data_IF_922821742199
#
_entry.id   IF_922821742199
#
_cell.length_a   1.000
_cell.length_b   1.000
_cell.length_c   1.000
_cell.angle_alpha   90.00
_cell.angle_beta   90.00
_cell.angle_gamma   90.00
#
_symmetry.space_group_name_H-M   'P 1'
#
loop_
_entity.id
_entity.type
_entity.pdbx_description
1 polymer ?
#
# COMPACT_ATOMS: atom_id res chain seq x y z
N UNK A 1 -22.02 -7.60 30.05
CA UNK A 1 -21.35 -8.41 28.92
C UNK A 1 -20.05 -8.10 28.99
N UNK A 2 -19.43 -8.86 28.95
CA UNK A 2 -18.20 -8.80 28.92
C UNK A 2 -17.50 -9.52 27.58
N UNK A 3 -16.83 -8.69 26.93
CA UNK A 3 -16.46 -8.70 25.29
C UNK A 3 -15.13 -10.11 25.78
N UNK A 4 -14.92 -10.86 25.04
CA UNK A 4 -13.79 -12.12 25.69
C UNK A 4 -12.34 -11.82 24.78
N UNK A 5 -11.86 -10.88 25.03
CA UNK A 5 -11.03 -10.16 24.28
C UNK A 5 -9.99 -11.25 24.49
N UNK A 6 -9.59 -12.18 23.59
CA UNK A 6 -8.28 -13.35 23.34
C UNK A 6 -7.33 -12.29 23.28
N UNK A 7 -6.81 -12.99 24.72
CA UNK A 7 -5.63 -12.71 25.21
C UNK A 7 -4.36 -12.75 24.25
N UNK A 8 -4.74 -12.06 23.20
CA UNK A 8 -3.07 -12.59 21.97
C UNK A 8 -2.31 -12.07 23.24
N UNK A 9 -1.26 -13.16 23.50
CA UNK A 9 -0.20 -13.35 24.20
C UNK A 9 0.69 -13.23 22.72
N UNK A 10 1.55 -12.00 22.71
CA UNK A 10 2.68 -11.41 21.56
C UNK A 10 3.51 -12.96 21.31
N UNK A 11 3.11 -13.48 20.67
CA UNK A 11 4.35 -14.53 20.26
C UNK A 11 5.58 -14.00 19.83
N UNK A 12 6.38 -14.85 20.35
CA UNK A 12 7.56 -14.75 20.04
C UNK A 12 8.83 -14.38 18.62
N UNK A 13 8.86 -13.24 18.99
CA UNK A 13 9.42 -12.16 17.63
C UNK A 13 11.07 -11.95 17.73
N UNK A 14 11.71 -12.92 17.39
CA UNK A 14 13.42 -13.09 17.07
C UNK A 14 13.91 -11.15 16.71
N UNK A 15 13.81 -10.51 15.76
CA UNK A 15 13.56 -9.03 15.39
C UNK A 15 13.38 -8.05 16.90
N UNK A 16 12.31 -8.52 17.29
CA UNK A 16 12.51 -8.02 19.10
C UNK A 16 12.83 -8.19 20.11
N UNK A 17 13.91 -9.15 19.67
CA UNK A 17 14.60 -10.04 20.80
C UNK A 17 16.12 -9.93 20.89
N UNK A 18 16.69 -9.14 19.10
CA UNK A 18 17.87 -9.67 18.70
C UNK A 18 19.08 -9.58 19.51
N UNK A 19 19.44 -8.89 20.79
CA UNK A 19 20.08 -8.33 21.03
C UNK A 19 20.50 -9.52 22.39
N UNK A 20 19.35 -10.33 22.59
CA UNK A 20 19.55 -11.49 23.31
C UNK A 20 20.13 -12.92 22.57
N UNK A 21 20.14 -12.33 21.49
CA UNK A 21 20.61 -13.74 20.57
C UNK A 21 21.41 -13.40 19.45
N UNK A 22 23.07 -13.19 20.00
CA UNK A 22 24.24 -13.22 19.36
C UNK A 22 23.98 -13.83 18.05
N UNK A 23 24.27 -13.47 16.64
CA UNK A 23 24.54 -14.76 16.00
C UNK A 23 25.92 -15.40 16.09
N UNK A 24 26.07 -16.59 15.67
CA UNK A 24 27.47 -17.18 15.42
C UNK A 24 27.43 -16.95 14.15
N UNK A 25 29.09 -16.29 13.67
CA UNK A 25 29.70 -16.00 12.79
C UNK A 25 29.34 -16.94 11.55
N UNK A 26 28.38 -16.83 10.61
CA UNK A 26 28.11 -17.86 9.24
C UNK A 26 28.13 -16.84 8.55
N UNK A 27 28.85 -17.37 7.30
CA UNK A 27 28.67 -16.91 6.11
C UNK A 27 27.68 -15.93 5.28
N UNK A 28 27.98 -15.06 5.04
CA UNK A 28 26.74 -14.14 4.56
C UNK A 28 26.36 -14.86 3.10
N UNK A 29 26.81 -15.19 2.46
CA UNK A 29 27.01 -15.63 1.08
C UNK A 29 25.85 -16.16 0.86
N UNK A 30 24.50 -17.16 2.08
CA UNK A 30 23.37 -16.99 1.52
C UNK A 30 22.34 -15.94 1.88
N UNK A 31 22.78 -14.87 2.58
CA UNK A 31 22.07 -13.68 2.53
C UNK A 31 21.97 -12.80 1.35
N UNK A 32 23.01 -12.42 0.76
CA UNK A 32 23.56 -12.10 -0.84
C UNK A 32 22.70 -13.08 -1.56
N UNK A 33 22.91 -14.12 -1.98
CA UNK A 33 21.83 -14.59 -2.64
C UNK A 33 20.47 -14.75 -2.62
N UNK A 34 19.79 -14.19 -1.59
CA UNK A 34 18.52 -13.87 -0.96
C UNK A 34 18.23 -13.03 -1.25
N UNK A 35 19.34 -11.54 -1.01
CA UNK A 35 18.78 -10.08 -1.43
C UNK A 35 18.79 -10.18 -2.75
N UNK A 36 19.74 -10.73 -3.89
CA UNK A 36 19.68 -10.79 -5.05
C UNK A 36 18.21 -11.30 -5.65
N UNK A 37 17.67 -12.12 -5.73
CA UNK A 37 16.37 -12.98 -5.60
C UNK A 37 15.03 -12.14 -5.72
N UNK A 38 15.23 -11.33 -4.42
CA UNK A 38 14.40 -10.44 -3.89
C UNK A 38 14.42 -9.30 -4.89
N UNK A 39 15.77 -8.61 -5.34
CA UNK A 39 15.97 -7.59 -6.06
C UNK A 39 15.35 -7.99 -7.48
N UNK A 40 15.66 -8.80 -7.71
CA UNK A 40 14.91 -9.55 -9.04
C UNK A 40 13.51 -9.61 -9.24
N UNK A 41 13.06 -10.43 -7.81
CA UNK A 41 11.56 -10.39 -7.79
C UNK A 41 10.75 -9.15 -7.66
N UNK A 42 11.45 -7.74 -6.92
CA UNK A 42 10.55 -6.98 -6.95
C UNK A 42 10.91 -5.83 -8.76
N UNK A 43 12.00 -5.87 -9.12
CA UNK A 43 11.87 -5.32 -10.65
C UNK A 43 11.19 -5.99 -11.12
N UNK A 44 10.82 -7.20 -11.49
CA UNK A 44 9.18 -8.03 -11.88
C UNK A 44 7.83 -7.29 -12.01
N UNK A 45 7.73 -7.44 -10.27
CA UNK A 45 6.44 -6.88 -9.91
C UNK A 45 6.31 -5.41 -10.21
N UNK A 46 7.15 -4.45 -10.22
CA UNK A 46 7.40 -3.20 -9.55
C UNK A 46 6.69 -2.48 -11.15
N UNK A 47 5.34 -1.52 -10.70
CA UNK A 47 4.52 -1.37 -11.86
C UNK A 47 5.44 -0.09 -13.20
N UNK A 48 5.20 -0.23 -14.18
CA UNK A 48 5.50 -0.02 -15.45
C UNK A 48 5.23 2.05 -14.79
N UNK A 49 5.90 2.88 -15.16
CA UNK A 49 5.81 4.40 -15.15
C UNK A 49 5.01 4.72 -15.79
N UNK A 50 4.86 3.62 -16.95
CA UNK A 50 3.13 4.58 -17.77
C UNK A 50 1.98 4.52 -17.32
N UNK A 51 2.23 3.21 -16.40
CA UNK A 51 0.82 2.89 -15.66
C UNK A 51 0.64 3.48 -14.64
N UNK A 52 1.83 4.12 -13.63
CA UNK A 52 1.68 4.83 -12.81
C UNK A 52 1.17 6.01 -12.86
N UNK A 53 1.53 7.12 -14.26
CA UNK A 53 1.09 7.95 -14.90
C UNK A 53 -0.09 8.34 -14.93
N UNK A 54 -0.84 6.98 -15.74
CA UNK A 54 -1.73 6.71 -16.66
C UNK A 54 -2.66 7.06 -15.70
N UNK A 55 -2.50 6.34 -14.58
CA UNK A 55 -3.85 5.86 -13.46
C UNK A 55 -3.54 7.27 -12.40
N UNK A 56 -2.51 8.07 -12.40
CA UNK A 56 -2.30 9.21 -11.25
C UNK A 56 -3.45 10.47 -12.07
N UNK A 57 -2.96 10.72 -13.64
CA UNK A 57 -3.72 11.32 -14.74
C UNK A 57 -5.28 11.17 -14.50
N UNK A 58 -5.86 9.95 -14.32
CA UNK A 58 -6.89 9.40 -13.95
C UNK A 58 -7.68 9.69 -12.98
N UNK A 59 -7.16 9.93 -12.29
CA UNK A 59 -7.22 9.98 -10.64
C UNK A 59 -7.47 11.75 -10.26
N UNK A 60 -7.10 12.12 -10.81
CA UNK A 60 -6.59 13.71 -11.05
C UNK A 60 -7.65 14.48 -11.63
N UNK A 61 -7.92 13.77 -12.84
CA UNK A 61 -9.17 14.53 -13.50
C UNK A 61 -10.48 13.50 -13.00
N UNK A 62 -10.63 12.83 -12.39
CA UNK A 62 -11.59 12.36 -11.46
C UNK A 62 -12.35 12.96 -9.96
N UNK A 63 -10.76 13.85 -9.52
CA UNK A 63 -10.60 14.24 -8.63
C UNK A 63 -11.60 15.66 -8.67
N UNK A 64 -10.98 16.21 -9.69
CA UNK A 64 -11.52 17.85 -10.29
C UNK A 64 -13.47 17.70 -10.71
N UNK A 65 -13.29 16.36 -11.35
CA UNK A 65 -15.12 16.33 -11.53
C UNK A 65 -15.40 16.20 -10.01
N UNK A 66 -15.02 15.38 -8.97
CA UNK A 66 -15.92 15.63 -7.63
C UNK A 66 -15.72 16.73 -6.99
N UNK A 67 -14.89 17.01 -6.98
CA UNK A 67 -14.60 18.95 -6.27
C UNK A 67 -15.80 20.04 -6.93
N UNK A 68 -15.92 20.06 -8.46
CA UNK A 68 -17.32 20.24 -9.04
C UNK A 68 -18.55 20.06 -8.57
N UNK A 69 -18.42 18.35 -8.32
CA UNK A 69 -19.58 18.09 -7.89
C UNK A 69 -20.03 18.37 -6.66
N UNK A 70 -19.14 18.33 -5.29
CA UNK A 70 -19.22 19.15 -4.27
C UNK A 70 -19.43 20.50 -4.06
N UNK A 71 -18.51 20.97 -5.24
CA UNK A 71 -19.06 22.79 -4.99
C UNK A 71 -20.48 23.12 -5.73
N UNK A 72 -20.83 22.40 -6.50
CA UNK A 72 -22.16 22.38 -7.20
C UNK A 72 -23.18 21.58 -6.86
N UNK A 73 -23.81 21.89 -5.76
CA UNK A 73 -24.61 20.24 -5.69
C UNK A 73 -26.24 20.58 -5.92
N UNK A 74 -26.46 21.89 -6.43
CA UNK A 74 -27.86 22.39 -6.88
C UNK A 74 -28.00 21.52 -8.55
N UNK A 75 -27.16 20.72 -9.35
CA UNK A 75 -27.14 20.06 -10.42
C UNK A 75 -26.91 18.64 -9.89
N UNK A 76 -26.96 17.90 -8.87
CA UNK A 76 -27.18 16.88 -8.26
C UNK A 76 -27.96 16.36 -7.37
N UNK A 77 -29.06 16.17 -7.79
CA UNK A 77 -30.15 15.76 -6.87
C UNK A 77 -30.47 15.08 -5.73
N UNK A 78 -29.30 13.62 -6.42
CA UNK A 78 -29.47 12.04 -6.06
C UNK A 78 -28.38 12.20 -4.81
N UNK A 79 -27.28 12.93 -4.59
CA UNK A 79 -26.07 12.79 -3.90
C UNK A 79 -25.61 14.09 -3.24
N UNK A 80 -25.11 14.11 -2.21
CA UNK A 80 -23.74 15.15 -1.37
C UNK A 80 -23.00 14.61 -1.39
N UNK A 81 -22.01 15.28 -1.44
CA UNK A 81 -20.36 14.56 -1.69
C UNK A 81 -19.76 15.57 -0.37
N UNK A 82 -19.70 15.01 0.71
CA UNK A 82 -18.73 15.86 1.88
C UNK A 82 -16.92 15.77 1.97
N UNK A 83 -16.56 14.53 1.43
CA UNK A 83 -15.17 14.18 1.48
C UNK A 83 -15.00 13.35 0.22
N UNK A 84 -13.40 13.15 -0.31
CA UNK A 84 -13.45 12.10 -1.10
C UNK A 84 -11.73 11.76 -1.12
N UNK A 85 -10.87 10.75 -1.15
CA UNK A 85 -9.63 10.92 -0.67
C UNK A 85 -9.29 9.73 -1.42
N UNK A 86 -7.58 10.15 -2.02
CA UNK A 86 -7.20 8.62 -2.81
C UNK A 86 -6.29 8.21 -1.57
N UNK A 87 -7.32 6.77 -1.45
CA UNK A 87 -6.36 5.10 -0.73
C UNK A 87 -5.54 4.16 -1.24
N UNK A 88 -5.48 3.49 -0.73
CA UNK A 88 -4.89 1.98 -1.03
C UNK A 88 -3.72 1.99 -1.84
N UNK A 89 -3.44 1.21 -2.44
CA UNK A 89 -2.33 0.85 -3.15
C UNK A 89 -1.08 1.96 -3.79
N UNK A 90 -2.15 3.07 -4.76
CA UNK A 90 -1.41 3.89 -5.27
C UNK A 90 -1.25 5.10 -4.42
N UNK A 91 -2.02 5.41 -3.25
CA UNK A 91 -1.48 6.52 -2.16
C UNK A 91 -0.31 5.71 -1.79
N UNK A 92 -0.26 4.75 -1.21
CA UNK A 92 0.79 4.14 -0.22
C UNK A 92 1.59 3.96 -1.30
N UNK A 93 1.93 3.70 -2.11
CA UNK A 93 3.07 3.55 -3.39
C UNK A 93 3.07 1.61 -3.53
N UNK A 94 2.40 1.07 -2.89
CA UNK A 94 2.94 -0.35 -3.06
C UNK A 94 1.99 -1.27 -3.99
N UNK A 95 1.40 -0.15 -4.95
CA UNK A 95 1.12 -0.52 -6.52
C UNK A 95 2.08 -2.01 -6.90
N UNK A 96 1.44 -3.19 -7.48
CA UNK A 96 2.04 -3.83 -8.60
C UNK A 96 1.54 -3.62 -9.76
N UNK A 97 2.72 -3.96 -10.56
CA UNK A 97 2.50 -4.53 -12.10
C UNK A 97 1.06 -5.24 -12.10
N UNK A 98 0.50 -4.65 -13.40
CA UNK A 98 -0.92 -5.15 -14.01
C UNK A 98 -1.70 -5.36 -13.34
N UNK A 99 -1.84 -5.19 -12.11
CA UNK A 99 -2.87 -4.53 -11.31
C UNK A 99 -2.89 -2.95 -11.15
N UNK A 100 -3.51 -3.08 -12.15
CA UNK A 100 -4.01 -1.08 -12.58
C UNK A 100 -5.25 -0.43 -11.90
N UNK A 101 -5.67 -0.78 -10.45
CA UNK A 101 -6.76 -0.51 -9.47
C UNK A 101 -6.74 0.55 -8.70
N UNK A 102 -7.68 1.50 -8.64
CA UNK A 102 -7.03 2.84 -7.59
C UNK A 102 -8.32 3.00 -6.98
N UNK A 103 -8.24 2.93 -5.59
CA UNK A 103 -9.36 3.57 -4.49
C UNK A 103 -9.13 4.67 -4.05
N UNK A 104 -10.52 5.28 -3.95
CA UNK A 104 -10.86 6.96 -3.73
C UNK A 104 -11.85 6.81 -2.67
#
# INVERSE_FOLDING_TARGET
MKIPYATIQPTFDYYLAKDHFSAANISNDLDDSIKQAIDERLTKIMPRSDDITNLTQTVSKLMLILDRLKSSPEHIDACKIDCFFVVGSLRMGTMIRDHRIVDM
#
